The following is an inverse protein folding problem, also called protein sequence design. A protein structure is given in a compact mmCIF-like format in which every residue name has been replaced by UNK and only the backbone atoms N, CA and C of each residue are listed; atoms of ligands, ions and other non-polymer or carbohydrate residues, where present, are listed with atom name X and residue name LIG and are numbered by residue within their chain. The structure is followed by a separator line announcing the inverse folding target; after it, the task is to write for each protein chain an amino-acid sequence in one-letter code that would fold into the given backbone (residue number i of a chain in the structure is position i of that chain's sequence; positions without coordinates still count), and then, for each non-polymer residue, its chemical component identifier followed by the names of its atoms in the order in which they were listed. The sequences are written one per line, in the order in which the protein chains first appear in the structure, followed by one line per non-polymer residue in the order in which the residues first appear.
data_IF_687554351124
#
_entry.id   IF_687554351124
#
_cell.length_a   1.000
_cell.length_b   1.000
_cell.length_c   1.000
_cell.angle_alpha   90.00
_cell.angle_beta   90.00
_cell.angle_gamma   90.00
#
_symmetry.space_group_name_H-M   'P 1'
#
loop_
_entity.id
_entity.type
_entity.pdbx_description
1 polymer ?
#
# COMPACT_ATOMS: atom_id res chain seq x y z
N UNK A 1 19.51 -29.37 1.96
CA UNK A 1 19.97 -28.14 3.22
C UNK A 1 19.67 -26.85 3.09
N UNK A 2 19.35 -26.08 4.03
CA UNK A 2 18.73 -24.49 4.17
C UNK A 2 20.35 -24.01 3.51
N UNK A 3 19.72 -22.81 3.07
CA UNK A 3 20.72 -21.79 2.04
C UNK A 3 20.79 -21.06 3.40
N UNK A 4 22.06 -21.11 3.64
CA UNK A 4 22.83 -19.36 4.49
C UNK A 4 23.09 -18.10 3.55
N UNK A 5 22.67 -17.68 3.90
CA UNK A 5 22.61 -16.04 3.48
C UNK A 5 22.92 -14.60 4.54
N UNK A 6 23.86 -14.09 4.76
CA UNK A 6 24.62 -13.37 5.36
C UNK A 6 23.16 -12.47 5.36
N UNK A 7 22.58 -11.95 6.74
CA UNK A 7 21.86 -10.97 7.34
C UNK A 7 21.95 -9.37 6.43
N UNK A 8 20.91 -9.19 5.97
CA UNK A 8 20.78 -7.55 5.35
C UNK A 8 21.61 -7.85 4.13
N UNK A 9 22.52 -8.40 3.92
CA UNK A 9 22.90 -8.50 2.65
C UNK A 9 21.72 -8.87 1.62
N UNK A 10 21.52 -8.23 0.11
CA UNK A 10 20.77 -8.07 -0.66
C UNK A 10 21.10 -9.42 -1.92
N UNK A 11 19.95 -10.62 -1.94
CA UNK A 11 20.63 -11.89 -2.30
C UNK A 11 20.73 -11.62 -4.09
N UNK A 12 20.14 -10.62 -4.49
CA UNK A 12 19.72 -10.35 -5.70
C UNK A 12 20.30 -8.63 -6.28
N UNK A 13 21.89 -8.66 -6.19
CA UNK A 13 22.33 -7.65 -6.12
C UNK A 13 22.26 -6.73 -7.74
N UNK A 14 21.69 -5.65 -7.35
CA UNK A 14 20.81 -4.93 -8.71
C UNK A 14 21.40 -3.54 -8.84
N UNK A 15 20.83 -2.24 -9.73
CA UNK A 15 21.41 -1.25 -9.56
C UNK A 15 20.36 -0.47 -8.95
N UNK A 16 19.63 -1.20 -8.12
CA UNK A 16 18.46 -0.68 -7.45
C UNK A 16 18.53 -1.00 -5.71
N UNK A 17 19.70 -1.38 -5.39
CA UNK A 17 19.80 -1.37 -4.08
C UNK A 17 20.78 -0.39 -3.08
N UNK A 18 20.50 0.20 -2.34
CA UNK A 18 20.90 0.68 -1.56
C UNK A 18 21.57 0.76 -0.42
N UNK A 19 22.71 0.33 0.05
CA UNK A 19 23.17 0.57 0.96
C UNK A 19 24.21 1.06 1.28
N UNK A 20 23.78 2.22 3.11
CA UNK A 20 24.60 3.10 2.97
C UNK A 20 25.13 2.78 4.80
N UNK A 21 26.57 3.23 4.56
CA UNK A 21 27.41 3.11 5.55
C UNK A 21 26.84 4.13 7.15
N UNK A 22 26.58 3.13 8.15
CA UNK A 22 25.95 4.79 8.89
C UNK A 22 26.71 4.46 10.36
N UNK A 23 27.38 5.21 11.36
CA UNK A 23 27.44 4.86 12.78
C UNK A 23 25.82 4.51 13.53
N UNK A 24 26.34 4.37 14.84
CA UNK A 24 24.89 3.59 15.03
C UNK A 24 25.11 3.82 16.73
N UNK A 25 23.93 3.74 17.47
CA UNK A 25 23.71 4.44 18.95
C UNK A 25 23.23 2.58 19.63
N UNK A 26 24.01 2.42 21.20
CA UNK A 26 23.25 1.48 21.70
C UNK A 26 23.88 0.43 21.04
N UNK A 27 22.99 -1.13 21.11
CA UNK A 27 23.26 -2.44 20.80
C UNK A 27 22.41 -2.98 19.44
N UNK A 28 23.02 -3.04 18.50
CA UNK A 28 22.58 -3.65 17.20
C UNK A 28 22.87 -4.90 16.66
N UNK A 29 21.76 -5.75 15.84
CA UNK A 29 22.56 -7.38 15.40
C UNK A 29 22.15 -7.33 13.83
N UNK A 30 22.61 -8.12 13.36
CA UNK A 30 22.41 -7.61 11.92
C UNK A 30 21.20 -8.45 11.69
N UNK A 31 20.23 -8.25 10.74
CA UNK A 31 19.15 -8.06 9.96
C UNK A 31 17.65 -7.73 10.90
N UNK A 32 17.77 -6.89 11.96
CA UNK A 32 17.22 -6.01 12.57
C UNK A 32 16.79 -4.48 11.76
N UNK A 33 15.28 -4.18 11.84
CA UNK A 33 15.14 -2.63 11.46
C UNK A 33 15.83 -1.84 12.32
N UNK A 34 16.20 -0.37 11.78
CA UNK A 34 16.77 0.74 12.41
C UNK A 34 16.16 2.10 11.86
N UNK A 35 16.04 2.61 12.61
CA UNK A 35 15.51 3.74 12.73
C UNK A 35 16.25 5.48 12.40
N UNK A 36 16.51 6.08 12.07
CA UNK A 36 17.51 7.36 11.30
C UNK A 36 17.62 8.28 12.84
N UNK A 37 18.67 8.21 13.81
CA UNK A 37 18.60 9.18 14.02
C UNK A 37 19.33 10.58 13.82
N UNK A 38 18.28 11.75 13.98
CA UNK A 38 19.16 13.08 13.70
C UNK A 38 20.12 13.53 14.08
N UNK A 39 20.71 14.16 13.31
CA UNK A 39 22.80 14.50 14.07
C UNK A 39 22.94 15.73 12.90
N UNK A 40 23.41 16.41 13.51
CA UNK A 40 23.76 17.59 12.78
C UNK A 40 25.19 18.16 13.04
N UNK A 41 25.38 17.73 11.31
CA UNK A 41 26.71 17.89 10.42
C UNK A 41 27.63 16.65 10.95
N UNK A 42 27.39 15.61 11.32
CA UNK A 42 28.28 14.61 11.40
C UNK A 42 27.19 13.24 10.06
N UNK A 43 28.23 11.92 10.43
CA UNK A 43 27.72 11.15 9.30
C UNK A 43 26.38 10.27 9.83
N UNK A 44 25.61 10.16 8.49
CA UNK A 44 24.33 8.85 8.99
C UNK A 44 24.48 8.32 10.43
N UNK A 45 23.80 8.78 11.27
CA UNK A 45 23.98 7.77 12.60
C UNK A 45 22.00 6.73 12.71
N UNK A 46 22.30 6.09 13.02
CA UNK A 46 21.38 4.67 13.17
C UNK A 46 21.22 4.35 14.53
N UNK A 47 19.34 3.86 14.79
CA UNK A 47 19.11 2.95 16.30
C UNK A 47 18.59 2.14 15.83
N UNK A 48 18.36 1.14 17.12
CA UNK A 48 17.44 0.09 16.82
C UNK A 48 15.97 0.43 16.93
N UNK A 49 15.25 -0.14 15.78
CA UNK A 49 13.73 1.12 15.71
C UNK A 49 13.02 1.02 16.57
N UNK A 50 12.62 2.39 16.61
CA UNK A 50 11.48 2.98 17.56
C UNK A 50 10.18 3.06 17.04
N UNK A 51 9.63 2.49 15.91
CA UNK A 51 8.27 3.11 15.57
C UNK A 51 8.40 4.46 14.86
N UNK A 52 9.62 5.06 14.29
CA UNK A 52 9.45 6.23 13.97
C UNK A 52 10.89 6.17 12.58
N UNK A 53 10.68 7.14 11.76
CA UNK A 53 12.29 7.26 10.86
C UNK A 53 12.81 6.16 10.58
N UNK A 54 12.15 5.07 10.07
CA UNK A 54 12.54 3.86 9.34
C UNK A 54 13.43 4.09 8.31
N UNK A 55 14.60 3.73 8.30
CA UNK A 55 16.03 4.19 7.72
C UNK A 55 16.66 2.56 6.99
N UNK A 56 16.06 1.51 7.50
CA UNK A 56 16.59 -0.02 6.65
C UNK A 56 16.56 -1.03 7.49
N UNK A 57 17.77 -1.63 7.06
CA UNK A 57 17.96 -3.13 7.72
C UNK A 57 19.18 -3.21 7.93
N UNK A 58 20.11 -3.55 9.58
CA UNK A 58 21.29 -3.55 9.43
C UNK A 58 21.78 -4.64 8.75
N UNK A 59 22.79 -4.77 8.24
CA UNK A 59 23.38 -5.11 7.49
C UNK A 59 24.48 -6.28 8.60
N UNK A 60 24.72 -7.82 8.14
CA UNK A 60 25.64 -8.69 8.64
C UNK A 60 27.29 -7.91 8.89
N UNK A 61 27.64 -6.59 8.12
CA UNK A 61 28.99 -6.41 8.64
C UNK A 61 29.45 -5.35 10.01
N UNK A 62 28.16 -5.41 10.84
CA UNK A 62 28.45 -4.49 11.83
C UNK A 62 29.15 -5.15 13.13
N UNK A 63 29.76 -3.76 12.78
CA UNK A 63 30.35 -3.59 14.22
C UNK A 63 30.21 -2.94 15.64
N UNK A 64 30.04 -3.60 16.46
CA UNK A 64 29.75 -3.21 17.72
C UNK A 64 30.97 -2.32 18.23
N UNK A 65 32.07 -3.07 18.41
CA UNK A 65 33.31 -2.06 18.70
C UNK A 65 33.74 -0.93 18.08
N UNK A 66 33.51 -0.59 16.93
CA UNK A 66 33.28 0.69 16.19
C UNK A 66 31.81 1.46 16.17
N UNK A 67 30.84 0.75 16.56
CA UNK A 67 29.58 1.28 16.11
C UNK A 67 29.20 1.48 14.87
N UNK A 68 29.88 0.96 13.81
CA UNK A 68 29.81 0.81 12.33
C UNK A 68 28.60 0.13 12.01
N UNK A 69 27.67 -0.04 10.84
CA UNK A 69 26.70 -1.14 10.69
C UNK A 69 26.68 -0.56 8.80
N UNK A 70 26.87 -1.33 7.60
CA UNK A 70 25.84 -1.36 6.67
C UNK A 70 23.70 -1.03 6.81
N UNK A 71 23.69 -0.63 6.16
CA UNK A 71 22.04 -0.38 6.57
C UNK A 71 21.14 -0.22 5.05
N UNK A 72 20.49 -1.33 4.73
CA UNK A 72 19.95 -1.65 3.86
C UNK A 72 18.79 -0.81 3.58
N UNK A 73 18.75 -0.28 2.93
CA UNK A 73 17.40 1.17 2.98
C UNK A 73 16.11 0.73 1.70
N UNK A 74 16.85 -0.04 0.84
CA UNK A 74 16.26 -0.79 -1.08
C UNK A 74 16.98 -1.56 -1.09
N UNK A 75 15.61 -2.73 -1.64
CA UNK A 75 16.57 -3.66 -2.51
C UNK A 75 15.75 -5.61 -2.66
N UNK A 76 16.26 -6.33 -2.74
CA UNK A 76 15.40 -7.24 -3.14
C UNK A 76 15.82 -8.73 -2.67
N UNK A 77 15.24 -9.41 -1.88
CA UNK A 77 15.65 -10.62 -1.48
C UNK A 77 16.48 -10.16 0.05
N UNK A 78 16.25 -9.76 0.68
CA UNK A 78 17.10 -9.15 2.29
C UNK A 78 16.83 -9.95 2.67
N UNK A 79 17.17 -10.69 3.43
CA UNK A 79 17.52 -11.84 4.57
C UNK A 79 17.20 -10.83 6.14
N UNK A 80 15.93 -10.99 6.65
CA UNK A 80 15.73 -10.15 7.97
C UNK A 80 15.22 -11.28 8.94
N UNK A 81 15.65 -10.80 10.59
CA UNK A 81 15.13 -11.55 11.70
C UNK A 81 13.12 -11.51 12.09
N UNK A 82 13.07 -12.06 12.42
CA UNK A 82 11.22 -12.10 12.19
C UNK A 82 11.34 -12.74 13.98
N UNK A 83 10.23 -12.24 14.29
CA UNK A 83 10.21 -12.45 15.82
C UNK A 83 9.31 -13.76 16.23
N UNK A 84 9.76 -13.91 17.29
CA UNK A 84 9.63 -15.05 17.45
C UNK A 84 7.84 -15.63 17.73
N UNK A 85 7.35 -16.91 17.44
CA UNK A 85 5.88 -17.16 17.86
C UNK A 85 4.99 -16.32 16.64
N UNK A 86 5.34 -15.29 15.68
CA UNK A 86 4.26 -14.79 14.64
C UNK A 86 4.47 -16.30 13.56
N UNK A 87 3.35 -15.89 12.49
CA UNK A 87 3.16 -16.60 11.44
C UNK A 87 3.09 -15.43 10.36
N UNK A 88 4.25 -15.55 9.12
CA UNK A 88 3.97 -14.58 8.14
C UNK A 88 3.59 -15.69 6.66
N UNK A 89 3.44 -15.24 5.62
CA UNK A 89 3.04 -15.37 4.53
C UNK A 89 3.71 -15.00 2.92
N UNK A 90 4.28 -15.82 2.38
CA UNK A 90 4.52 -14.77 1.12
C UNK A 90 4.05 -14.49 0.57
N UNK A 91 4.83 -13.55 -0.26
CA UNK A 91 3.98 -12.47 -1.12
C UNK A 91 2.90 -11.27 -0.73
N UNK A 92 3.07 -11.40 0.92
CA UNK A 92 2.13 -10.57 1.91
C UNK A 92 3.70 -9.40 1.58
N UNK A 93 2.86 -8.20 2.21
CA UNK A 93 3.48 -7.25 3.31
C UNK A 93 4.10 -7.34 4.52
N UNK A 94 4.93 -6.89 5.26
CA UNK A 94 4.95 -7.18 6.71
C UNK A 94 4.78 -5.44 7.66
N UNK A 95 5.14 -5.93 8.60
CA UNK A 95 5.67 -4.45 10.06
C UNK A 95 6.96 -5.08 10.35
N UNK A 96 7.07 -4.29 11.16
CA UNK A 96 8.49 -4.13 12.07
C UNK A 96 7.78 -3.85 13.29
N UNK A 97 8.28 -4.91 14.32
CA UNK A 97 8.11 -4.83 16.12
C UNK A 97 8.81 -3.28 16.10
N UNK A 98 8.65 -2.09 17.16
CA UNK A 98 9.08 -1.00 17.65
C UNK A 98 10.11 -1.59 18.34
N UNK A 99 9.71 -2.49 19.37
CA UNK A 99 10.82 -2.90 20.12
C UNK A 99 11.98 -3.45 20.36
N UNK A 100 11.52 -4.23 19.33
CA UNK A 100 12.92 -5.28 18.70
C UNK A 100 13.60 -5.01 17.28
N UNK A 101 12.76 -4.46 16.24
CA UNK A 101 13.34 -3.99 15.05
C UNK A 101 12.80 -5.64 13.96
N UNK A 102 12.57 -6.66 14.53
CA UNK A 102 12.22 -7.41 14.12
C UNK A 102 10.84 -7.28 12.86
N UNK A 103 10.82 -8.19 12.26
CA UNK A 103 9.61 -8.73 11.30
C UNK A 103 8.22 -9.59 11.96
N UNK A 104 7.47 -8.38 11.81
CA UNK A 104 5.87 -9.25 12.13
C UNK A 104 4.64 -8.61 11.25
N UNK A 105 3.86 -10.00 11.32
CA UNK A 105 2.48 -9.07 10.28
C UNK A 105 2.07 -8.23 10.51
N UNK A 106 1.43 -7.66 9.63
CA UNK A 106 0.83 -6.20 9.72
C UNK A 106 -0.31 -6.45 10.65
N UNK A 107 -0.71 -5.46 11.17
CA UNK A 107 -1.50 -5.98 12.20
C UNK A 107 -1.33 -6.20 13.72
N UNK A 108 -0.26 -6.06 13.81
CA UNK A 108 0.61 -6.45 15.26
C UNK A 108 0.83 -5.32 16.03
N UNK A 109 0.21 -5.59 17.07
CA UNK A 109 0.31 -4.78 18.25
C UNK A 109 1.98 -3.83 18.40
N UNK A 110 2.16 -2.62 18.75
CA UNK A 110 3.41 -2.25 18.94
C UNK A 110 4.25 -2.21 17.34
N UNK A 111 3.71 -2.31 16.21
CA UNK A 111 4.20 -2.22 14.99
C UNK A 111 4.01 -1.42 13.90
N UNK A 112 5.22 -1.21 13.37
CA UNK A 112 5.01 -0.46 12.30
C UNK A 112 4.90 -0.88 10.65
N UNK A 113 4.02 -0.85 9.98
CA UNK A 113 4.22 -1.45 8.28
C UNK A 113 4.88 -0.66 7.53
N UNK A 114 5.82 -1.63 6.58
CA UNK A 114 6.91 -0.78 6.43
C UNK A 114 6.15 -1.29 5.15
N UNK A 115 6.88 -0.56 3.59
CA UNK A 115 6.75 -0.50 2.18
C UNK A 115 7.63 -1.46 1.83
N UNK A 116 7.16 -3.13 1.20
CA UNK A 116 7.78 -4.21 1.31
C UNK A 116 7.00 -5.24 1.01
N UNK A 117 7.36 -6.18 0.82
CA UNK A 117 6.98 -7.87 1.07
C UNK A 117 7.64 -8.64 1.26
N UNK A 118 7.11 -9.96 1.63
CA UNK A 118 8.27 -11.09 1.70
C UNK A 118 8.01 -12.03 0.54
N UNK A 119 9.09 -12.73 0.28
CA UNK A 119 9.49 -12.86 -0.96
C UNK A 119 9.80 -14.86 -0.35
N UNK A 120 10.41 -15.06 0.45
CA UNK A 120 10.73 -16.22 1.22
C UNK A 120 10.38 -16.63 2.51
N UNK A 121 10.06 -17.69 2.79
CA UNK A 121 9.92 -17.95 4.16
C UNK A 121 11.24 -18.81 4.97
N UNK A 122 11.16 -19.21 5.86
CA UNK A 122 11.95 -20.46 6.88
C UNK A 122 13.40 -20.30 5.87
N UNK A 123 14.17 -19.44 5.91
CA UNK A 123 16.00 -19.20 5.84
C UNK A 123 16.34 -19.08 6.76
N UNK A 124 18.07 -19.86 6.33
CA UNK A 124 19.23 -19.16 7.70
C UNK A 124 19.57 -18.04 7.19
N UNK A 125 19.50 -17.11 7.98
CA UNK A 125 20.67 -15.83 7.80
C UNK A 125 21.76 -16.50 8.56
N UNK A 126 22.94 -15.35 8.05
CA UNK A 126 23.87 -15.29 8.98
C UNK A 126 24.39 -14.26 9.67
N UNK A 127 24.52 -14.13 11.24
CA UNK A 127 24.86 -12.49 12.13
C UNK A 127 26.24 -12.03 11.30
N UNK A 128 26.43 -11.07 12.30
CA UNK A 128 27.50 -10.34 12.24
C UNK A 128 29.03 -11.15 12.99
N UNK A 129 28.53 -12.69 13.88
CA UNK A 129 29.46 -13.79 13.78
C UNK A 129 29.36 -14.69 13.15
N UNK A 130 28.83 -14.41 12.00
CA UNK A 130 28.81 -16.04 11.23
C UNK A 130 28.06 -16.89 12.01
N UNK A 131 27.49 -16.47 13.06
CA UNK A 131 26.67 -17.82 13.44
C UNK A 131 25.30 -18.18 12.83
N UNK A 132 24.67 -18.89 12.66
CA UNK A 132 23.40 -19.38 12.26
C UNK A 132 21.81 -19.14 12.79
N UNK A 133 21.24 -18.04 12.07
CA UNK A 133 20.11 -18.07 12.73
C UNK A 133 18.77 -18.23 11.95
N UNK A 134 18.28 -19.18 12.43
CA UNK A 134 17.47 -20.15 11.77
C UNK A 134 15.74 -19.12 11.88
N UNK A 135 14.90 -19.59 10.57
CA UNK A 135 13.60 -18.92 10.68
C UNK A 135 13.61 -17.15 10.25
N UNK A 136 14.48 -16.86 9.89
CA UNK A 136 14.30 -15.84 8.85
C UNK A 136 13.87 -16.00 8.06
N UNK A 137 13.48 -14.84 7.46
CA UNK A 137 12.53 -14.55 5.92
C UNK A 137 13.17 -13.37 4.85
N UNK A 138 13.18 -13.99 3.57
CA UNK A 138 13.47 -12.64 2.61
C UNK A 138 12.99 -11.67 2.35
N UNK A 139 12.80 -10.68 2.26
CA UNK A 139 11.77 -9.60 1.85
C UNK A 139 12.05 -8.37 0.75
N UNK A 140 11.51 -8.04 0.04
CA UNK A 140 11.53 -6.97 -0.78
C UNK A 140 11.62 -5.73 -0.20
N UNK A 141 12.24 -4.69 -0.23
CA UNK A 141 12.19 -3.39 0.13
C UNK A 141 11.80 -2.71 -0.89
N UNK A 142 10.85 -1.51 -1.03
CA UNK A 142 10.49 -0.49 -1.77
C UNK A 142 11.36 0.71 -1.80
N UNK A 143 11.36 0.72 -0.46
CA UNK A 143 12.31 2.42 -0.13
C UNK A 143 11.04 3.13 0.85
N UNK A 144 11.70 3.72 1.86
CA UNK A 144 10.48 4.37 2.78
C UNK A 144 9.70 4.01 3.22
N UNK A 145 9.30 4.35 4.70
CA UNK A 145 8.16 4.14 5.22
C UNK A 145 6.88 3.93 4.99
N UNK A 146 6.11 2.60 4.93
CA UNK A 146 5.09 2.67 4.77
C UNK A 146 3.74 3.69 5.92
N UNK A 147 2.38 5.05 4.91
CA UNK A 147 1.59 5.43 5.68
C UNK A 147 1.10 4.65 6.85
N UNK A 148 1.27 4.65 7.87
CA UNK A 148 1.02 4.15 9.18
C UNK A 148 -0.96 3.96 8.63
N UNK A 149 -1.46 3.08 8.01
CA UNK A 149 -3.11 2.67 7.92
C UNK A 149 -2.79 1.45 8.47
N UNK A 150 -3.71 0.84 9.50
CA UNK A 150 -3.91 0.23 10.38
C UNK A 150 -4.37 -1.61 9.26
N UNK A 151 -4.82 -1.28 8.19
CA UNK A 151 -4.63 -2.44 7.39
C UNK A 151 -4.31 -2.98 5.78
N UNK A 152 -2.68 -3.25 5.88
CA UNK A 152 -2.44 -3.79 5.04
C UNK A 152 -2.79 -3.52 3.21
N UNK A 153 -3.77 -2.63 3.28
CA UNK A 153 -4.02 -1.91 2.15
C UNK A 153 -3.48 -0.59 2.31
N UNK A 154 -2.75 -0.02 1.26
CA UNK A 154 -2.57 1.39 1.19
C UNK A 154 -3.85 2.22 0.98
N UNK A 155 -4.65 1.97 1.70
CA UNK A 155 -6.02 2.49 1.26
C UNK A 155 -5.65 3.87 1.71
N UNK A 156 -6.97 4.72 0.87
CA UNK A 156 -7.68 5.89 0.77
C UNK A 156 -8.23 6.20 2.27
N UNK A 157 -6.93 7.07 3.11
CA UNK A 157 -8.01 6.90 4.93
C UNK A 157 -9.35 7.62 4.84
N UNK A 158 -9.58 8.33 3.92
CA UNK A 158 -10.80 9.46 4.03
C UNK A 158 -10.97 9.67 2.36
N UNK A 159 -12.01 9.82 1.88
CA UNK A 159 -12.56 10.74 0.58
C UNK A 159 -13.37 11.64 1.30
N UNK A 160 -13.24 12.88 0.99
CA UNK A 160 -13.66 14.38 1.05
C UNK A 160 -14.29 14.42 2.64
N UNK A 161 -13.57 13.90 3.36
CA UNK A 161 -13.74 13.79 5.26
C UNK A 161 -14.59 12.70 5.57
N UNK A 162 -14.85 11.83 4.61
CA UNK A 162 -15.50 10.16 4.86
C UNK A 162 -14.38 9.19 5.02
N UNK A 163 -14.60 8.84 6.34
CA UNK A 163 -13.79 7.68 6.88
C UNK A 163 -14.07 6.50 7.08
N UNK A 164 -13.92 5.00 6.93
CA UNK A 164 -14.37 3.80 6.87
C UNK A 164 -15.01 3.36 5.23
N UNK A 165 -15.83 2.55 5.04
CA UNK A 165 -16.82 1.94 3.81
C UNK A 165 -17.48 3.37 3.18
N UNK A 166 -16.56 3.61 2.27
CA UNK A 166 -17.02 5.02 1.27
C UNK A 166 -17.82 4.57 0.44
N UNK A 167 -18.95 5.01 0.86
CA UNK A 167 -20.47 5.22 -0.43
C UNK A 167 -20.17 6.27 -0.99
N UNK A 168 -19.73 6.95 -2.40
CA UNK A 168 -19.91 8.38 -2.60
C UNK A 168 -21.09 8.17 -3.89
N UNK A 169 -21.66 9.61 -3.38
CA UNK A 169 -22.98 10.12 -4.36
C UNK A 169 -22.44 11.38 -4.91
N UNK A 170 -23.04 11.43 -5.73
CA UNK A 170 -22.71 12.65 -7.47
C UNK A 170 -22.43 13.72 -6.56
N UNK A 171 -22.84 14.00 -5.88
CA UNK A 171 -22.75 15.36 -4.72
C UNK A 171 -21.20 15.57 -4.22
N UNK A 172 -21.01 14.32 -3.13
CA UNK A 172 -19.43 13.84 -2.84
C UNK A 172 -18.52 14.41 -3.41
N UNK A 173 -18.43 14.30 -4.89
CA UNK A 173 -17.25 14.65 -6.28
C UNK A 173 -17.82 15.75 -7.00
N UNK A 174 -18.90 16.57 -6.85
CA UNK A 174 -18.82 17.53 -7.59
C UNK A 174 -20.26 17.38 -8.95
N UNK A 175 -20.67 15.97 -8.72
CA UNK A 175 -21.23 15.60 -9.76
C UNK A 175 -22.76 15.80 -9.61
N UNK A 176 -23.60 16.08 -11.00
CA UNK A 176 -24.68 16.53 -10.68
C UNK A 176 -25.56 15.40 -10.44
N UNK A 177 -26.84 15.08 -9.57
CA UNK A 177 -27.79 13.85 -9.42
C UNK A 177 -28.11 13.57 -10.91
N UNK A 178 -28.88 12.35 -11.09
CA UNK A 178 -29.36 12.12 -12.29
C UNK A 178 -30.79 12.75 -12.31
N UNK A 179 -31.42 13.03 -13.27
CA UNK A 179 -32.44 13.83 -13.83
C UNK A 179 -33.78 12.39 -13.05
N UNK A 180 -34.81 13.47 -12.80
CA UNK A 180 -35.83 12.54 -11.92
C UNK A 180 -35.93 11.84 -13.15
N UNK A 181 -36.64 10.27 -12.58
CA UNK A 181 -37.04 9.16 -13.71
C UNK A 181 -38.63 9.45 -14.00
N UNK A 182 -39.50 10.46 -13.93
CA UNK A 182 -40.66 10.70 -13.81
C UNK A 182 -41.29 10.55 -15.50
N UNK A 183 -40.42 10.34 -16.48
CA UNK A 183 -40.58 10.21 -17.90
C UNK A 183 -40.76 11.83 -18.81
N UNK A 184 -40.80 12.46 -17.74
CA UNK A 184 -40.79 13.94 -18.22
C UNK A 184 -39.12 14.24 -18.67
N UNK A 185 -39.12 15.35 -19.85
CA UNK A 185 -37.81 15.34 -20.44
C UNK A 185 -37.54 16.94 -19.48
N UNK A 186 -36.41 16.62 -19.13
CA UNK A 186 -35.44 17.97 -18.27
C UNK A 186 -34.14 18.22 -18.99
N UNK A 187 -33.70 19.93 -18.82
CA UNK A 187 -32.62 20.50 -19.47
C UNK A 187 -31.66 20.66 -18.25
N UNK A 188 -30.26 20.32 -18.34
CA UNK A 188 -29.63 20.95 -17.27
C UNK A 188 -29.62 22.46 -16.97
N UNK A 189 -29.65 22.88 -16.02
CA UNK A 189 -29.37 24.26 -16.10
C UNK A 189 -28.78 24.24 -14.25
N UNK A 190 -27.35 25.07 -14.05
CA UNK A 190 -26.80 25.71 -12.97
C UNK A 190 -26.72 24.45 -11.93
N UNK A 191 -26.03 23.91 -12.82
CA UNK A 191 -25.17 22.28 -12.02
C UNK A 191 -26.88 21.68 -11.14
N UNK A 192 -27.98 21.96 -11.42
CA UNK A 192 -29.59 21.32 -11.02
C UNK A 192 -30.33 20.61 -12.36
N UNK A 193 -31.27 19.89 -12.20
CA UNK A 193 -32.52 19.33 -13.76
C UNK A 193 -33.65 20.30 -13.38
N UNK A 194 -33.98 21.26 -14.58
CA UNK A 194 -35.30 21.86 -15.00
C UNK A 194 -36.03 21.47 -15.94
N UNK A 195 -37.41 20.98 -15.16
CA UNK A 195 -38.25 20.48 -16.61
C UNK A 195 -38.09 21.06 -17.81
N UNK A 196 -37.73 20.46 -18.86
CA UNK A 196 -37.70 20.91 -20.32
C UNK A 196 -38.61 21.70 -20.64
N UNK A 197 -38.75 23.16 -21.39
CA UNK A 197 -39.75 24.14 -21.85
C UNK A 197 -40.46 23.12 -23.10
N UNK A 198 -41.69 23.16 -23.33
CA UNK A 198 -42.17 22.29 -24.85
C UNK A 198 -41.76 23.63 -25.71
N UNK A 199 -41.04 22.98 -27.13
CA UNK A 199 -40.78 23.90 -28.04
C UNK A 199 -41.77 24.44 -28.66
N UNK A 200 -41.71 25.29 -28.62
CA UNK A 200 -43.13 26.41 -28.90
C UNK A 200 -43.35 25.70 -30.76
N UNK A 201 -44.04 25.03 -31.11
CA UNK A 201 -44.75 24.61 -32.53
C UNK A 201 -44.33 23.38 -32.31
N UNK A 202 -44.26 22.55 -32.00
CA UNK A 202 -44.81 20.74 -31.78
C UNK A 202 -46.10 20.63 -32.19
N UNK A 203 -46.26 20.33 -34.06
CA UNK A 203 -47.49 20.10 -34.24
C UNK A 203 -48.23 18.77 -33.26
N UNK A 204 -49.63 19.89 -33.02
CA UNK A 204 -50.20 18.57 -32.19
C UNK A 204 -50.73 17.35 -33.66
N UNK A 205 -50.33 16.24 -32.84
CA UNK A 205 -50.50 14.92 -33.64
C UNK A 205 -52.26 15.24 -34.24
N UNK A 206 -53.04 15.44 -35.14
CA UNK A 206 -54.52 15.34 -35.11
C UNK A 206 -54.79 13.97 -35.80
N UNK A 207 -56.20 13.69 -34.69
CA UNK A 207 -56.26 12.26 -34.81
C UNK A 207 -56.54 11.41 -35.74
N UNK A 208 -55.69 10.72 -36.24
CA UNK A 208 -56.20 9.47 -37.31
C UNK A 208 -57.60 9.03 -37.35
N UNK A 209 -58.45 9.80 -38.28
CA UNK A 209 -59.47 9.46 -38.42
C UNK A 209 -59.41 8.12 -39.21
N UNK A 210 -60.21 7.28 -38.41
CA UNK A 210 -60.22 5.76 -39.23
C UNK A 210 -61.30 5.38 -39.91
N UNK A 211 -60.70 5.51 -41.53
CA UNK A 211 -61.45 5.52 -42.83
C UNK A 211 -61.57 3.65 -43.29
N UNK A 212 -62.92 3.36 -42.30
CA UNK A 212 -63.31 2.12 -43.03
C UNK A 212 -63.11 1.86 -44.55
N UNK A 213 -62.31 0.70 -45.27
CA UNK A 213 -62.44 0.48 -46.18
C UNK A 213 -63.69 -0.73 -46.62
N UNK A 214 -64.43 -0.60 -46.90
CA UNK A 214 -65.49 -1.52 -47.09
C UNK A 214 -64.95 -2.59 -48.53
N UNK A 215 -64.45 -3.83 -48.47
CA UNK A 215 -64.05 -4.59 -49.44
C UNK A 215 -64.95 -5.14 -50.30
N UNK A 216 -65.78 -4.66 -51.42
CA UNK A 216 -66.67 -5.57 -52.14
C UNK A 216 -66.35 -6.75 -53.00
N UNK A 217 -66.71 -7.87 -52.56
CA UNK A 217 -66.38 -8.94 -53.75
C UNK A 217 -67.20 -9.12 -54.70
N UNK A 218 -66.99 -9.12 -55.46
CA UNK A 218 -67.55 -9.12 -57.28
C UNK A 218 -67.05 -10.88 -57.14
N UNK A 219 -68.40 -11.67 -57.77
CA UNK A 219 -67.85 -13.28 -58.39
C UNK A 219 -68.20 -12.80 -59.32
N UNK A 220 -67.51 -13.53 -60.02
CA UNK A 220 -67.38 -14.59 -61.65
C UNK A 220 -66.07 -14.82 -61.80
#
# INVERSE_FOLDING_TARGET
MAREIPLGATRYAGNSDVVSPCAFEGDLVAGVAVSSVAVSGEQPKVALFNGSAFAGFAVHDLCNIRKVTGVVEQGKGIPVRVKDGVTLAAGNGFAVDNATGEVVPIGTADSTAIMGKIDELDINGLDENCEIVEGCVLVTLYGGSAPVGSDGAAGVTSVNGKTGDVTLVPADIGGVEEAPEDGSPYERQDAGWVAASAPAGAPTSESADSKTVSRSTAKK
#
